data_IF_899154904061
#
_entry.id   IF_899154904061
#
_cell.length_a   1.000
_cell.length_b   1.000
_cell.length_c   1.000
_cell.angle_alpha   90.00
_cell.angle_beta   90.00
_cell.angle_gamma   90.00
#
_symmetry.space_group_name_H-M   'P 1'
#
loop_
_entity.id
_entity.type
_entity.pdbx_description
1 polymer ?
#
# COMPACT_ATOMS: atom_id res chain seq x y z
N UNK A 1 -0.08 -10.01 -13.14
CA UNK A 1 -0.26 -8.60 -13.36
C UNK A 1 -0.89 -8.02 -12.46
N UNK A 2 -0.78 -6.80 -12.04
CA UNK A 2 -1.61 -5.85 -11.59
C UNK A 2 -2.89 -5.57 -12.55
N UNK A 3 -4.38 -5.29 -12.03
CA UNK A 3 -5.28 -5.60 -13.15
C UNK A 3 -6.15 -3.88 -13.00
N UNK A 4 -5.57 -2.98 -12.53
CA UNK A 4 -5.81 -1.52 -11.93
C UNK A 4 -5.53 -0.96 -10.00
N UNK A 5 -5.60 0.30 -9.85
CA UNK A 5 -6.22 0.57 -8.80
C UNK A 5 -7.15 0.97 -8.41
N UNK A 6 -7.54 0.61 -7.00
CA UNK A 6 -8.73 0.90 -6.17
C UNK A 6 -8.86 2.03 -5.46
N UNK A 7 -9.61 2.91 -5.14
CA UNK A 7 -9.88 4.00 -4.57
C UNK A 7 -11.08 3.94 -3.29
N UNK A 8 -10.89 3.80 -2.35
CA UNK A 8 -11.28 3.94 -1.14
C UNK A 8 -12.15 5.13 -1.10
N UNK A 9 -14.06 4.74 -1.43
CA UNK A 9 -14.88 6.13 -1.45
C UNK A 9 -15.28 5.84 -0.26
N UNK A 10 -15.55 5.14 0.76
CA UNK A 10 -15.98 4.79 1.97
C UNK A 10 -15.16 3.99 2.64
N UNK A 11 -15.61 4.17 3.85
CA UNK A 11 -14.87 2.71 5.13
C UNK A 11 -13.63 3.16 4.80
N UNK A 12 -13.18 1.90 5.66
CA UNK A 12 -11.65 1.32 5.87
C UNK A 12 -11.20 -0.09 5.44
N UNK A 13 -9.91 0.46 4.88
CA UNK A 13 -9.59 -1.31 4.52
C UNK A 13 -8.04 -1.44 5.22
N UNK A 14 -7.30 -2.64 5.30
CA UNK A 14 -6.28 -2.81 5.56
C UNK A 14 -5.42 -3.72 4.74
N UNK A 15 -4.08 -3.07 4.24
CA UNK A 15 -3.55 -3.71 3.97
C UNK A 15 -2.39 -3.96 4.92
N UNK A 16 -1.76 -5.47 4.62
CA UNK A 16 -1.49 -6.71 4.77
C UNK A 16 -0.45 -6.59 3.75
N UNK A 17 1.28 -7.87 4.65
CA UNK A 17 1.60 -8.13 3.94
C UNK A 17 1.69 -9.89 4.53
N UNK A 18 2.20 -10.94 3.94
CA UNK A 18 2.24 -12.42 4.16
C UNK A 18 3.46 -12.45 4.45
N UNK A 19 3.93 -13.37 5.49
CA UNK A 19 5.26 -14.16 5.03
C UNK A 19 5.13 -15.42 4.25
N UNK A 20 6.17 -16.17 4.27
CA UNK A 20 6.08 -17.55 3.64
C UNK A 20 6.24 -18.61 4.66
N UNK A 21 6.10 -18.15 5.97
CA UNK A 21 5.20 -19.12 6.89
C UNK A 21 3.72 -18.79 7.39
N UNK A 22 2.90 -18.16 6.35
CA UNK A 22 1.22 -17.72 6.69
C UNK A 22 1.46 -16.78 7.61
N UNK A 23 2.04 -16.03 8.74
CA UNK A 23 1.89 -14.74 9.31
C UNK A 23 1.76 -13.37 8.93
N UNK A 24 0.52 -12.93 8.83
CA UNK A 24 0.39 -11.57 8.69
C UNK A 24 0.58 -10.92 9.31
N UNK A 25 1.51 -9.49 8.40
CA UNK A 25 1.82 -8.13 9.26
C UNK A 25 0.68 -7.36 8.63
N UNK A 26 -0.13 -6.49 9.12
CA UNK A 26 -0.59 -5.02 9.16
C UNK A 26 0.91 -3.75 8.79
N UNK A 27 0.28 -3.54 7.24
CA UNK A 27 1.65 -2.62 7.07
C UNK A 27 0.75 -1.02 7.41
N UNK A 28 -0.31 -0.62 6.94
CA UNK A 28 -1.53 0.35 6.89
C UNK A 28 -2.58 0.25 7.56
N UNK A 29 -3.57 0.91 7.56
CA UNK A 29 -5.56 1.26 7.06
C UNK A 29 -5.40 2.60 6.23
N UNK A 30 -5.72 1.81 5.06
CA UNK A 30 -6.20 3.20 4.30
C UNK A 30 -7.84 4.03 4.53
N UNK A 31 -8.13 4.80 4.41
CA UNK A 31 -9.32 5.78 4.17
C UNK A 31 -9.44 6.13 3.17
N UNK A 32 -11.13 6.94 3.20
CA UNK A 32 -11.57 8.03 1.86
C UNK A 32 -10.95 8.53 1.14
N UNK A 33 -10.87 8.62 -0.12
CA UNK A 33 -10.05 9.23 -0.90
C UNK A 33 -8.49 8.69 -1.24
N UNK A 34 -8.32 7.58 -0.90
CA UNK A 34 -6.85 6.97 -0.86
C UNK A 34 -6.74 6.35 -1.63
N UNK A 35 -5.96 5.76 -2.58
CA UNK A 35 -5.60 4.72 -3.78
C UNK A 35 -5.00 3.96 -3.48
N UNK A 36 -4.97 2.80 -3.77
CA UNK A 36 -4.51 1.51 -3.63
C UNK A 36 -3.61 0.60 -4.64
N UNK A 37 -2.83 -0.02 -4.33
CA UNK A 37 -2.00 -0.63 -5.79
C UNK A 37 -1.45 0.06 -6.90
N UNK A 38 -1.28 1.69 -6.39
CA UNK A 38 -0.46 2.13 -7.99
C UNK A 38 0.91 1.66 -8.06
N UNK A 39 2.25 1.37 -7.01
CA UNK A 39 3.19 0.51 -7.43
C UNK A 39 2.93 -0.39 -8.03
N UNK A 40 2.11 -0.97 -8.21
CA UNK A 40 1.76 -2.70 -8.56
C UNK A 40 1.63 -2.15 -9.96
N UNK A 41 0.87 -1.17 -10.89
CA UNK A 41 0.72 -0.65 -12.20
C UNK A 41 1.63 -0.02 -12.60
N UNK A 42 2.25 0.91 -11.59
CA UNK A 42 3.35 1.45 -12.62
C UNK A 42 4.60 0.89 -12.39
N UNK A 43 4.98 -0.53 -11.47
CA UNK A 43 6.08 -1.29 -11.91
C UNK A 43 5.74 -2.15 -13.11
N UNK A 44 4.32 -2.54 -13.54
CA UNK A 44 4.42 -4.12 -14.14
C UNK A 44 4.30 -5.29 -13.11
N UNK A 45 3.81 -5.20 -12.17
CA UNK A 45 3.94 -6.37 -10.78
C UNK A 45 2.87 -6.88 -10.34
N UNK A 46 3.54 -8.13 -9.54
CA UNK A 46 2.05 -8.31 -8.78
C UNK A 46 1.45 -7.26 -8.20
N UNK A 47 0.32 -7.52 -6.90
CA UNK A 47 0.55 -6.54 -5.89
C UNK A 47 0.84 -7.39 -4.80
N UNK A 48 1.93 -6.67 -4.24
CA UNK A 48 2.64 -7.06 -3.08
C UNK A 48 2.33 -7.35 -1.45
N UNK A 49 0.87 -6.26 -1.56
CA UNK A 49 -0.43 -6.28 -0.14
C UNK A 49 -1.57 -6.63 -0.30
N UNK A 50 -1.65 -7.62 0.42
CA UNK A 50 -3.20 -7.76 0.68
C UNK A 50 -4.17 -6.80 1.28
N UNK A 51 -5.30 -6.60 0.68
CA UNK A 51 -6.23 -5.61 1.34
C UNK A 51 -7.71 -6.23 1.75
N UNK A 52 -8.17 -5.68 2.33
CA UNK A 52 -9.33 -6.49 3.36
C UNK A 52 -10.32 -5.50 4.01
N UNK A 53 -11.42 -4.98 3.32
CA UNK A 53 -11.96 -3.86 4.47
C UNK A 53 -12.80 -4.40 5.86
N UNK A 54 -12.53 -3.37 6.96
CA UNK A 54 -12.18 -3.69 7.80
C UNK A 54 -13.64 -3.00 8.58
N UNK A 55 -14.98 -2.83 7.82
CA UNK A 55 -15.82 -2.35 8.13
C UNK A 55 -16.51 -2.60 6.74
N UNK A 56 -17.94 -1.76 6.46
CA UNK A 56 -18.99 -1.93 5.45
C UNK A 56 -18.09 -0.55 4.53
N UNK A 57 -17.53 -0.92 3.43
CA UNK A 57 -17.00 0.13 2.43
C UNK A 57 -16.98 0.21 1.20
N UNK A 58 -17.27 1.16 0.80
CA UNK A 58 -17.27 1.52 -1.07
C UNK A 58 -16.08 1.77 -1.73
N UNK A 59 -15.21 1.10 -2.48
CA UNK A 59 -14.17 0.77 -3.19
C UNK A 59 -14.51 1.11 -5.12
N UNK A 60 -14.12 1.84 -5.62
CA UNK A 60 -14.20 2.11 -6.52
C UNK A 60 -12.73 1.64 -7.63
N UNK A 61 -12.90 0.95 -8.81
CA UNK A 61 -11.32 0.05 -9.24
C UNK A 61 -11.67 0.59 -10.82
N UNK A 62 -10.54 1.35 -10.72
CA UNK A 62 -9.98 2.04 -11.87
C UNK A 62 -8.87 1.04 -13.03
N UNK A 63 -9.41 0.44 -14.57
CA UNK A 63 -8.47 -0.47 -14.89
C UNK A 63 -7.10 0.19 -14.96
N UNK A 64 -6.00 -0.58 -15.17
CA UNK A 64 -4.77 0.34 -15.91
C UNK A 64 -4.73 1.00 -17.33
N UNK A 65 -5.97 0.50 -17.86
CA UNK A 65 -6.16 0.68 -19.15
C UNK A 65 -6.60 2.18 -19.32
N UNK A 66 -7.43 2.45 -17.87
CA UNK A 66 -8.46 3.40 -17.73
C UNK A 66 -7.40 4.58 -16.92
N UNK A 67 -6.76 4.21 -16.02
CA UNK A 67 -5.66 4.87 -15.55
C UNK A 67 -4.44 5.17 -16.21
N UNK A 68 -3.97 4.48 -17.37
CA UNK A 68 -3.33 5.25 -18.36
C UNK A 68 -3.60 6.26 -19.30
N UNK A 69 -5.23 5.98 -20.36
CA UNK A 69 -5.45 6.79 -20.99
C UNK A 69 -5.94 8.43 -19.88
N UNK A 70 -6.14 8.28 -18.81
CA UNK A 70 -6.59 9.44 -17.79
C UNK A 70 -4.86 9.74 -17.58
N UNK A 71 -4.04 9.43 -17.15
CA UNK A 71 -3.20 10.32 -17.47
C UNK A 71 -2.51 10.56 -18.28
N UNK A 72 -2.71 10.11 -20.00
CA UNK A 72 -2.33 10.56 -21.15
C UNK A 72 -3.38 11.68 -21.29
N UNK A 73 -4.57 11.81 -20.49
CA UNK A 73 -5.23 13.06 -21.18
C UNK A 73 -5.30 14.45 -20.01
N UNK A 74 -4.95 14.01 -18.69
CA UNK A 74 -4.48 15.12 -17.65
C UNK A 74 -3.06 14.95 -17.25
N UNK A 75 -1.80 15.08 -18.22
CA UNK A 75 -0.44 15.14 -17.43
C UNK A 75 -0.04 16.28 -16.29
N UNK A 76 -1.03 16.90 -15.91
CA UNK A 76 -0.65 17.84 -15.01
C UNK A 76 -1.20 16.26 -13.73
N UNK A 77 -1.67 15.99 -13.62
CA UNK A 77 -2.03 14.56 -12.25
C UNK A 77 -1.01 13.44 -12.06
N UNK A 78 -0.07 13.74 -13.31
CA UNK A 78 1.22 12.84 -12.79
C UNK A 78 2.01 13.31 -12.17
N UNK A 79 2.06 14.43 -11.68
CA UNK A 79 2.72 14.75 -10.55
C UNK A 79 2.46 14.88 -9.15
N UNK A 80 0.90 14.61 -8.96
CA UNK A 80 0.34 13.29 -8.11
C UNK A 80 0.50 12.52 -7.68
N UNK A 81 0.42 12.17 -8.78
CA UNK A 81 0.73 10.56 -8.73
C UNK A 81 2.42 9.68 -8.03
N UNK A 82 3.36 10.87 -8.59
CA UNK A 82 4.67 11.05 -8.31
C UNK A 82 4.76 11.34 -6.58
N UNK A 83 3.79 12.22 -6.15
CA UNK A 83 3.74 12.39 -4.55
C UNK A 83 3.23 11.25 -3.56
N UNK A 84 1.82 11.01 -4.51
CA UNK A 84 1.15 9.51 -3.56
C UNK A 84 2.91 8.19 -3.79
N UNK A 85 2.93 7.90 -4.80
CA UNK A 85 4.09 6.81 -4.50
C UNK A 85 4.98 7.36 -4.03
N UNK A 86 5.75 8.79 -3.56
CA UNK A 86 6.66 9.48 -2.51
C UNK A 86 6.04 9.00 -1.06
N UNK A 87 4.82 9.95 -0.79
CA UNK A 87 4.50 9.35 0.14
C UNK A 87 4.13 7.54 0.51
N UNK A 88 4.05 6.85 -0.17
CA UNK A 88 4.25 5.53 -0.02
C UNK A 88 5.28 4.91 0.69
N UNK A 89 5.79 5.10 -0.19
CA UNK A 89 7.59 5.15 0.09
C UNK A 89 8.43 5.52 1.46
N UNK A 90 7.97 6.46 1.75
CA UNK A 90 8.41 7.10 3.15
C UNK A 90 7.72 6.37 4.44
N UNK A 91 5.83 6.24 3.92
CA UNK A 91 5.50 5.56 4.80
C UNK A 91 6.16 3.81 5.10
N UNK A 92 6.42 3.20 3.78
CA UNK A 92 7.18 1.86 3.78
C UNK A 92 8.86 2.12 4.75
N UNK A 93 9.54 2.98 4.55
CA UNK A 93 10.90 3.40 5.58
C UNK A 93 10.51 3.12 6.78
N UNK A 94 9.29 3.98 7.12
CA UNK A 94 9.12 4.37 8.57
C UNK A 94 8.62 2.91 9.18
N UNK A 95 8.09 1.92 8.28
CA UNK A 95 7.31 0.83 8.76
C UNK A 95 9.11 -0.05 8.98
N UNK A 96 9.87 -0.30 8.03
CA UNK A 96 11.02 -0.96 8.16
C UNK A 96 11.66 -0.73 9.59
N UNK A 97 12.13 0.77 9.57
CA UNK A 97 12.62 1.28 10.96
C UNK A 97 11.46 0.66 12.58
N UNK A 98 10.47 0.68 12.37
CA UNK A 98 9.45 0.32 13.20
C UNK A 98 9.92 -1.14 13.29
N UNK A 99 9.68 -2.07 12.51
CA UNK A 99 10.08 -3.61 12.61
C UNK A 99 11.37 -3.59 13.32
N UNK A 100 12.72 -2.93 12.73
CA UNK A 100 14.04 -2.94 12.83
C UNK A 100 14.39 -2.76 14.51
N UNK A 101 13.67 -1.95 14.80
CA UNK A 101 13.57 -1.23 16.82
C UNK A 101 13.14 -2.55 17.63
N UNK A 102 12.07 -3.12 16.56
CA UNK A 102 11.01 -4.21 17.60
C UNK A 102 12.06 -5.73 17.75
N UNK A 103 13.20 -5.31 17.32
CA UNK A 103 14.38 -6.75 17.30
C UNK A 103 15.41 -6.80 17.77
N UNK A 104 16.07 -5.13 17.92
CA UNK A 104 16.62 -5.27 19.11
C UNK A 104 16.84 -4.65 20.12
N UNK A 105 15.40 -4.92 20.61
CA UNK A 105 14.77 -4.89 21.71
C UNK A 105 14.85 -6.26 22.86
N UNK A 106 14.82 -7.18 21.84
CA UNK A 106 14.76 -8.84 22.19
C UNK A 106 16.04 -9.31 22.78
N UNK A 107 16.67 -8.42 22.22
CA UNK A 107 18.16 -9.37 23.35
C UNK A 107 18.79 -8.01 24.19
N UNK A 108 18.09 -8.33 25.40
CA UNK A 108 18.60 -8.34 26.60
C UNK A 108 19.79 -9.42 27.18
N UNK A 109 21.25 -9.18 27.27
CA UNK A 109 22.10 -10.18 27.86
C UNK A 109 21.95 -10.88 28.92
N UNK A 110 21.61 -12.03 29.30
CA UNK A 110 21.37 -13.32 30.26
C UNK A 110 23.21 -12.37 31.06
N UNK A 111 22.95 -11.93 31.77
CA UNK A 111 24.39 -11.72 32.97
C UNK A 111 23.90 -12.91 33.91
N UNK A 112 24.91 -13.73 34.23
CA UNK A 112 25.62 -14.54 34.88
C UNK A 112 27.05 -14.37 34.75
#
# INVERSE_FOLDING_TARGET
MARGVFLVCEGKVRLSVSSASGREMTVRVAGPGEVLGLSAVFSGSPYEVSAETLESSQVAMVTCNDLTGFLQQYPEVCLQVVRLLSYNLHAAYDLVRAVGLLRTRRRSPISH
#
